data_IF_226330454216
#
_entry.id   IF_226330454216
#
_cell.length_a   1.000
_cell.length_b   1.000
_cell.length_c   1.000
_cell.angle_alpha   90.00
_cell.angle_beta   90.00
_cell.angle_gamma   90.00
#
_symmetry.space_group_name_H-M   'P 1'
#
loop_
_entity.id
_entity.type
_entity.pdbx_description
1 polymer ?
#
# COMPACT_ATOMS: atom_id res chain seq x y z
N UNK A 1 2.45 11.65 6.67
CA UNK A 1 3.53 10.65 6.45
C UNK A 1 3.53 10.10 8.25
N UNK A 2 3.72 8.71 8.47
CA UNK A 2 3.82 8.34 9.19
C UNK A 2 5.72 8.53 9.71
N UNK A 3 5.60 9.44 11.03
CA UNK A 3 6.92 9.33 11.65
C UNK A 3 8.20 8.28 11.58
N UNK A 4 9.13 7.98 10.97
CA UNK A 4 9.89 6.84 11.27
C UNK A 4 10.20 6.57 12.99
N UNK A 5 9.70 5.45 13.74
CA UNK A 5 10.25 5.37 14.82
C UNK A 5 10.82 4.02 15.30
N UNK A 6 12.02 4.31 15.88
CA UNK A 6 13.11 3.05 16.12
C UNK A 6 12.56 2.05 16.58
N UNK A 7 12.14 0.88 16.67
CA UNK A 7 11.36 -0.55 17.38
C UNK A 7 11.84 -0.32 18.57
N UNK A 8 13.02 0.04 19.26
CA UNK A 8 13.37 -0.32 20.34
C UNK A 8 12.77 1.31 21.21
N UNK A 9 12.46 1.78 20.63
CA UNK A 9 11.79 3.48 21.33
C UNK A 9 10.37 2.60 21.76
N UNK A 10 9.57 1.94 20.61
CA UNK A 10 8.29 2.03 20.69
C UNK A 10 7.44 0.65 21.16
N UNK A 11 8.46 -0.58 20.97
CA UNK A 11 8.16 -2.06 21.36
C UNK A 11 8.71 -2.31 22.92
N UNK A 12 7.70 -2.85 23.58
CA UNK A 12 8.58 -3.63 25.18
C UNK A 12 9.64 -4.30 24.35
N UNK A 13 10.61 -3.92 25.82
CA UNK A 13 12.08 -4.73 25.58
C UNK A 13 12.18 -6.20 25.16
N UNK A 14 11.32 -7.28 26.03
CA UNK A 14 11.25 -8.17 25.73
C UNK A 14 10.22 -8.83 24.28
N UNK A 15 9.56 -7.45 23.69
CA UNK A 15 9.38 -8.47 22.11
C UNK A 15 10.39 -7.82 21.17
N UNK A 16 11.30 -6.97 21.89
CA UNK A 16 12.22 -6.13 20.85
C UNK A 16 13.54 -7.03 21.03
N UNK A 17 13.70 -8.12 21.90
CA UNK A 17 14.53 -8.90 21.84
C UNK A 17 14.15 -10.03 21.40
N UNK A 18 12.73 -10.37 21.16
CA UNK A 18 12.92 -11.27 20.99
C UNK A 18 12.69 -11.56 19.20
N UNK A 19 12.04 -10.19 18.74
CA UNK A 19 11.66 -9.84 17.03
C UNK A 19 13.48 -10.14 16.53
N UNK A 20 14.46 -9.64 17.36
CA UNK A 20 16.23 -10.25 16.70
C UNK A 20 16.20 -11.41 16.41
N UNK A 21 15.74 -12.27 17.16
CA UNK A 21 15.76 -13.73 16.86
C UNK A 21 15.63 -14.32 15.44
N UNK A 22 14.52 -13.54 15.06
CA UNK A 22 13.80 -14.26 14.31
C UNK A 22 13.76 -13.57 12.87
N UNK A 23 14.01 -12.10 12.78
CA UNK A 23 14.41 -10.88 11.86
C UNK A 23 15.74 -10.23 12.01
N UNK A 24 15.95 -10.77 10.97
CA UNK A 24 17.51 -10.88 10.44
C UNK A 24 18.40 -9.33 9.64
N UNK A 25 17.26 -8.35 9.77
CA UNK A 25 16.87 -7.10 9.05
C UNK A 25 17.24 -5.98 9.76
N UNK A 26 17.55 -4.75 9.04
CA UNK A 26 17.91 -3.52 9.72
C UNK A 26 16.69 -2.70 9.83
N UNK A 27 15.28 -3.18 9.13
CA UNK A 27 14.00 -2.39 9.41
C UNK A 27 13.00 -3.26 9.33
N UNK A 28 12.20 -3.46 10.10
CA UNK A 28 10.78 -3.86 10.38
C UNK A 28 9.84 -2.96 9.99
N UNK A 29 9.39 -3.44 8.74
CA UNK A 29 7.94 -2.80 8.03
C UNK A 29 6.30 -2.83 8.85
N UNK A 30 5.99 -2.20 9.32
CA UNK A 30 4.65 -2.91 9.96
C UNK A 30 3.05 -2.34 9.10
N UNK A 31 2.66 -3.04 8.69
CA UNK A 31 1.63 -2.28 7.39
C UNK A 31 0.36 -1.90 7.80
N UNK A 32 -0.69 -0.93 7.70
CA UNK A 32 -1.92 -0.51 8.50
C UNK A 32 -2.93 -1.36 7.86
N UNK A 33 -2.67 -2.88 7.37
CA UNK A 33 -3.82 -3.77 7.38
C UNK A 33 -4.14 -4.25 6.25
N UNK A 34 -5.28 -4.95 6.06
CA UNK A 34 -6.13 -4.97 4.97
C UNK A 34 -6.73 -4.25 4.23
N UNK A 35 -6.69 -3.11 4.91
CA UNK A 35 -7.39 -1.90 4.23
C UNK A 35 -6.94 -1.39 3.45
N UNK A 36 -5.38 -1.30 3.46
CA UNK A 36 -4.30 -0.58 2.04
C UNK A 36 -5.15 -1.73 0.61
N UNK A 37 -5.19 -3.09 1.31
CA UNK A 37 -5.79 -3.97 -0.55
C UNK A 37 -7.16 -3.11 -1.24
N UNK A 38 -8.07 -2.77 0.22
CA UNK A 38 -9.56 -2.63 -0.29
C UNK A 38 -9.59 -0.94 -0.93
N UNK A 39 -8.97 -0.41 -0.32
CA UNK A 39 -8.91 0.85 -0.45
C UNK A 39 -8.05 1.31 -2.02
N UNK A 40 -6.94 -0.02 -2.47
CA UNK A 40 -7.03 -0.10 -3.92
C UNK A 40 -7.38 -0.30 -5.03
N UNK A 41 -8.35 -1.56 -4.30
CA UNK A 41 -9.39 -2.12 -5.38
C UNK A 41 -10.83 -1.00 -5.40
N UNK A 42 -10.83 -0.59 -4.65
CA UNK A 42 -11.87 0.45 -4.53
C UNK A 42 -11.76 1.92 -5.22
N UNK A 43 -9.99 2.05 -5.01
CA UNK A 43 -9.75 3.40 -6.48
C UNK A 43 -9.87 2.64 -7.93
N UNK A 44 -8.93 1.21 -7.91
CA UNK A 44 -9.54 0.69 -9.33
C UNK A 44 -11.30 0.74 -9.81
N UNK A 45 -11.90 0.64 -9.12
CA UNK A 45 -13.34 0.11 -9.27
C UNK A 45 -13.81 1.84 -9.66
N UNK A 46 -13.67 3.03 -8.86
CA UNK A 46 -14.43 3.95 -9.17
C UNK A 46 -13.46 4.60 -10.50
N UNK A 47 -12.07 4.44 -10.29
CA UNK A 47 -11.22 5.14 -11.99
C UNK A 47 -12.06 4.43 -12.75
N UNK A 48 -12.69 3.28 -13.01
CA UNK A 48 -13.32 2.40 -13.97
C UNK A 48 -14.83 3.14 -14.56
N UNK A 49 -15.58 3.76 -13.36
CA UNK A 49 -16.41 4.49 -13.50
C UNK A 49 -16.12 5.96 -13.86
N UNK A 50 -14.84 6.41 -14.58
CA UNK A 50 -14.62 7.21 -14.74
C UNK A 50 -14.39 8.73 -13.87
N UNK A 51 -14.60 8.08 -12.42
CA UNK A 51 -14.63 9.29 -11.14
C UNK A 51 -13.32 10.65 -11.29
N UNK A 52 -13.67 11.42 -10.60
CA UNK A 52 -12.15 12.29 -10.93
C UNK A 52 -11.39 11.85 -10.06
N UNK A 53 -9.72 12.20 -10.25
CA UNK A 53 -8.93 11.14 -9.17
C UNK A 53 -8.50 12.11 -8.17
N UNK A 54 -9.41 13.18 -7.71
CA UNK A 54 -9.44 14.28 -6.50
C UNK A 54 -10.51 13.80 -5.58
N UNK A 55 -11.84 13.02 -6.40
CA UNK A 55 -12.95 12.64 -5.61
C UNK A 55 -12.04 10.83 -5.51
N UNK A 56 -11.66 10.12 -6.36
CA UNK A 56 -10.99 8.74 -5.79
C UNK A 56 -10.26 9.26 -4.46
N UNK A 57 -9.17 10.14 -4.46
CA UNK A 57 -8.37 10.20 -3.38
C UNK A 57 -9.03 10.34 -2.04
N UNK A 58 -10.23 11.29 -2.01
CA UNK A 58 -10.78 11.69 -1.01
C UNK A 58 -11.87 10.44 -0.17
N UNK A 59 -12.40 9.72 -1.52
CA UNK A 59 -13.52 8.79 -1.08
C UNK A 59 -12.60 8.01 -0.42
N UNK A 60 -11.22 7.10 -0.78
CA UNK A 60 -10.45 6.03 -0.73
C UNK A 60 -9.47 6.43 0.64
N UNK A 61 -9.77 7.67 1.10
CA UNK A 61 -8.49 8.14 1.76
C UNK A 61 -6.80 7.99 1.73
N UNK A 62 -6.89 8.13 0.20
CA UNK A 62 -5.74 7.89 -0.26
C UNK A 62 -5.05 9.34 -1.02
N UNK A 63 -3.69 9.33 -1.12
CA UNK A 63 -3.05 10.18 -1.69
C UNK A 63 -3.44 10.60 -2.98
N UNK A 64 -3.65 11.41 -3.77
CA UNK A 64 -3.51 11.61 -5.05
C UNK A 64 -2.54 11.13 -5.78
N UNK A 65 -1.20 11.73 -5.37
CA UNK A 65 0.02 10.26 -5.83
C UNK A 65 -0.18 8.58 -5.83
N UNK A 66 -0.82 8.67 -4.70
CA UNK A 66 -1.10 7.48 -4.33
C UNK A 66 -2.26 6.77 -5.54
N UNK A 67 -3.35 7.23 -5.76
CA UNK A 67 -4.24 7.30 -6.78
C UNK A 67 -3.48 6.90 -8.28
N UNK A 68 -3.16 8.00 -8.59
CA UNK A 68 -1.98 7.55 -9.91
C UNK A 68 -1.13 6.71 -9.76
N UNK A 69 -0.81 6.36 -8.86
CA UNK A 69 0.52 4.76 -8.99
C UNK A 69 -0.51 3.91 -8.90
N UNK A 70 -1.65 3.94 -7.95
CA UNK A 70 -2.92 2.46 -8.74
C UNK A 70 -2.89 2.25 -9.78
N UNK A 71 -3.35 2.94 -10.74
CA UNK A 71 -4.03 3.36 -12.10
C UNK A 71 -2.76 3.26 -12.94
N UNK A 72 -1.80 3.65 -12.60
CA UNK A 72 -0.15 2.99 -13.69
C UNK A 72 0.15 1.74 -13.34
N UNK A 73 -0.21 1.00 -12.51
CA UNK A 73 0.01 -0.34 -12.24
C UNK A 73 -0.96 -0.97 -12.33
N UNK A 74 -2.35 -1.22 -12.61
CA UNK A 74 -3.02 -1.33 -13.32
C UNK A 74 -3.29 -1.42 -14.95
N UNK A 75 -3.05 -0.44 -14.95
CA UNK A 75 -2.70 -0.43 -16.79
C UNK A 75 -1.68 -1.39 -17.22
N UNK A 76 -0.47 -1.17 -16.50
CA UNK A 76 0.27 -2.50 -17.04
C UNK A 76 0.26 -3.93 -16.47
N UNK A 77 -1.02 -3.95 -15.66
CA UNK A 77 -1.17 -5.65 -15.63
C UNK A 77 -1.93 -5.66 -16.73
N UNK A 78 -2.74 -5.10 -16.70
CA UNK A 78 -3.53 -5.27 -18.26
C UNK A 78 -2.71 -5.22 -19.42
N UNK A 79 -1.98 -4.10 -19.66
CA UNK A 79 -0.83 -4.43 -20.71
C UNK A 79 -0.38 -5.99 -20.90
N UNK A 80 -0.18 -6.79 -19.72
CA UNK A 80 0.78 -7.57 -19.95
C UNK A 80 -0.11 -8.93 -19.79
N UNK A 81 -1.46 -8.77 -19.66
CA UNK A 81 -2.32 -9.78 -19.79
C UNK A 81 -2.65 -9.84 -21.24
N UNK A 82 -2.36 -8.69 -21.87
CA UNK A 82 -3.03 -8.99 -23.46
C UNK A 82 -1.57 -9.53 -24.49
N UNK A 83 -0.61 -9.73 -24.24
CA UNK A 83 0.15 -10.51 -24.86
C UNK A 83 0.28 -11.78 -24.58
N UNK A 84 -0.18 -12.31 -23.78
CA UNK A 84 -0.06 -13.77 -23.23
C UNK A 84 -1.25 -14.18 -23.91
N UNK A 85 -2.17 -13.85 -24.49
CA UNK A 85 -3.65 -14.47 -25.48
C UNK A 85 -2.87 -14.12 -26.84
N UNK A 86 -1.99 -14.10 -27.57
CA UNK A 86 -1.51 -14.10 -28.80
C UNK A 86 -0.80 -15.16 -29.23
#
# INVERSE_FOLDING_TARGET
MGNYANAKDVLPKELFEELKKYCTGGMLYISEGAHHRDKQKLAVMLHGQKTDIRDIANITGLSTRRVYQIIAQERQKNAVSGCANK
#
